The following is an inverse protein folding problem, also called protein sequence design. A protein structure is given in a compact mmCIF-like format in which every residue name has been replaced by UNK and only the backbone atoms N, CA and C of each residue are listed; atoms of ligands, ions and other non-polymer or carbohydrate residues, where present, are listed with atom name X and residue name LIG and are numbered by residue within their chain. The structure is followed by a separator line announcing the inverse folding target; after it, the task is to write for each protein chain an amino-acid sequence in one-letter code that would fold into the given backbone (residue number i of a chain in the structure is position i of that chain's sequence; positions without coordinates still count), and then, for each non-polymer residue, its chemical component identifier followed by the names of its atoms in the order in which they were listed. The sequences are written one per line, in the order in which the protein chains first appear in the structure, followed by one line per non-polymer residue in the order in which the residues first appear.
data_IF_733600810371
#
_entry.id   IF_733600810371
#
_cell.length_a   1.000
_cell.length_b   1.000
_cell.length_c   1.000
_cell.angle_alpha   90.00
_cell.angle_beta   90.00
_cell.angle_gamma   90.00
#
_symmetry.space_group_name_H-M   'P 1'
#
loop_
_entity.id
_entity.type
_entity.pdbx_description
1 polymer ?
#
# COMPACT_ATOMS: atom_id res chain seq x y z
N UNK A 1 -15.45 -0.48 -24.00
CA UNK A 1 -15.35 0.00 -22.51
C UNK A 1 -14.79 -0.29 -22.05
N UNK A 2 -13.50 0.13 -21.36
CA UNK A 2 -12.93 -1.22 -20.05
C UNK A 2 -13.95 -0.86 -18.61
N UNK A 3 -14.48 -2.64 -18.09
CA UNK A 3 -14.88 -2.72 -17.01
C UNK A 3 -14.45 -1.71 -16.06
N UNK A 4 -14.83 -1.20 -14.79
CA UNK A 4 -14.18 -0.70 -13.49
C UNK A 4 -13.45 0.41 -13.73
N UNK A 5 -12.75 1.42 -14.64
CA UNK A 5 -12.01 2.08 -15.03
C UNK A 5 -12.16 3.18 -14.27
N UNK A 6 -11.06 3.61 -13.51
CA UNK A 6 -11.69 4.81 -12.59
C UNK A 6 -11.73 4.25 -10.86
N UNK A 7 -12.66 2.63 -10.72
CA UNK A 7 -13.28 2.64 -9.82
C UNK A 7 -12.65 1.79 -8.56
N UNK A 8 -13.17 1.61 -7.81
CA UNK A 8 -12.11 0.37 -6.37
C UNK A 8 -12.09 -0.82 -7.36
N UNK A 9 -13.07 -1.48 -7.73
CA UNK A 9 -12.76 -2.90 -8.32
C UNK A 9 -11.99 -3.19 -9.52
N UNK A 10 -11.10 -2.02 -10.53
CA UNK A 10 -10.37 -2.46 -11.55
C UNK A 10 -9.56 -3.29 -11.20
N UNK A 11 -8.25 -2.98 -9.64
CA UNK A 11 -7.43 -3.88 -9.76
C UNK A 11 -7.70 -5.91 -9.65
N UNK A 12 -8.41 -5.87 -8.56
CA UNK A 12 -8.85 -7.24 -8.42
C UNK A 12 -9.75 -7.76 -9.97
N UNK A 13 -10.35 -6.65 -11.06
CA UNK A 13 -10.89 -7.66 -12.04
C UNK A 13 -9.66 -7.68 -13.10
N UNK A 14 -8.43 -6.08 -13.16
CA UNK A 14 -7.40 -6.73 -14.09
C UNK A 14 -6.65 -7.89 -13.26
N UNK A 15 -6.41 -8.41 -12.05
CA UNK A 15 -5.39 -9.54 -11.47
C UNK A 15 -6.40 -10.52 -11.97
N UNK A 16 -7.70 -10.79 -12.11
CA UNK A 16 -8.36 -11.75 -12.47
C UNK A 16 -8.33 -12.35 -13.99
N UNK A 17 -8.04 -11.09 -14.74
CA UNK A 17 -8.14 -11.31 -15.89
C UNK A 17 -6.46 -11.33 -16.35
N UNK A 18 -5.77 -11.07 -15.76
CA UNK A 18 -3.81 -11.82 -16.22
C UNK A 18 -3.85 -12.88 -15.59
N UNK A 19 -4.56 -13.18 -14.34
CA UNK A 19 -4.23 -14.64 -13.73
C UNK A 19 -4.79 -15.81 -15.04
N UNK A 20 -5.91 -15.49 -15.62
CA UNK A 20 -6.13 -16.38 -16.59
C UNK A 20 -5.54 -16.81 -17.61
N UNK A 21 -4.02 -15.70 -17.89
CA UNK A 21 -3.13 -16.74 -19.18
C UNK A 21 -1.68 -16.44 -18.23
N UNK A 22 -1.50 -15.91 -17.34
CA UNK A 22 -0.08 -15.57 -16.47
C UNK A 22 -0.48 -16.11 -14.95
N UNK A 23 0.42 -16.85 -14.24
CA UNK A 23 0.26 -17.96 -13.18
C UNK A 23 0.74 -17.04 -12.18
N UNK A 24 0.14 -16.25 -11.70
CA UNK A 24 0.45 -14.72 -10.78
C UNK A 24 -0.97 -14.77 -9.78
N UNK A 25 -0.71 -14.42 -8.71
CA UNK A 25 -1.72 -14.27 -7.54
C UNK A 25 -1.55 -12.98 -6.65
N UNK A 26 -0.87 -12.03 -7.51
CA UNK A 26 -1.03 -10.72 -6.56
C UNK A 26 -0.52 -9.61 -7.90
N UNK A 27 -0.73 -8.28 -7.24
CA UNK A 27 -0.55 -6.87 -8.24
C UNK A 27 0.12 -6.01 -7.70
N UNK A 28 0.02 -5.00 -7.98
CA UNK A 28 0.83 -3.64 -7.79
C UNK A 28 0.98 -2.76 -8.62
N UNK A 29 0.62 -1.67 -8.25
CA UNK A 29 0.63 -0.49 -9.40
C UNK A 29 0.84 1.00 -8.40
N UNK A 30 2.33 1.40 -8.89
CA UNK A 30 3.62 1.94 -8.22
C UNK A 30 4.21 3.25 -8.62
N UNK A 31 4.42 4.32 -7.86
CA UNK A 31 5.37 4.69 -8.38
C UNK A 31 6.45 5.05 -7.27
N UNK A 32 7.77 5.31 -7.49
CA UNK A 32 8.98 5.58 -6.64
C UNK A 32 8.92 7.21 -6.67
N UNK A 33 10.70 7.38 -6.61
CA UNK A 33 11.43 8.72 -6.57
C UNK A 33 10.63 9.65 -5.33
N UNK A 34 10.87 10.87 -5.72
CA UNK A 34 10.73 11.60 -4.08
C UNK A 34 9.57 11.65 -3.53
N UNK A 35 8.34 10.97 -3.87
CA UNK A 35 7.20 11.05 -3.30
C UNK A 35 6.76 9.82 -3.87
N UNK A 36 7.00 8.45 -2.85
CA UNK A 36 6.42 7.16 -3.28
C UNK A 36 5.54 6.99 -2.92
N UNK A 37 4.58 6.35 -3.92
CA UNK A 37 3.16 5.76 -3.70
C UNK A 37 2.80 4.84 -4.25
N UNK A 38 2.05 3.73 -3.35
CA UNK A 38 1.43 2.85 -4.04
C UNK A 38 -0.26 3.09 -4.45
N UNK A 39 -0.36 3.25 -5.34
CA UNK A 39 -1.76 3.60 -5.92
C UNK A 39 -3.30 2.31 -5.88
N UNK A 40 -2.65 1.20 -6.14
CA UNK A 40 -3.41 -0.02 -5.98
C UNK A 40 -2.81 -1.37 -6.22
N UNK A 41 -3.60 -2.35 -5.52
CA UNK A 41 -2.46 -3.58 -5.14
C UNK A 41 -3.73 -4.34 -4.69
N UNK A 42 -3.68 -5.68 -4.73
CA UNK A 42 -4.12 -6.92 -4.56
C UNK A 42 -3.44 -7.85 -4.98
N UNK A 43 -4.23 -9.19 -4.02
CA UNK A 43 -4.46 -10.38 -4.19
C UNK A 43 -5.09 -11.41 -4.68
N UNK A 44 -5.08 -12.41 -5.28
CA UNK A 44 -6.14 -13.46 -5.38
C UNK A 44 -5.67 -15.15 -5.52
N UNK A 45 -6.38 -15.38 -3.87
CA UNK A 45 -5.96 -16.90 -3.79
C UNK A 45 -5.28 -16.85 -2.97
N UNK A 46 -4.60 -15.99 -2.24
CA UNK A 46 -3.53 -15.63 -1.51
C UNK A 46 -3.53 -14.52 -0.40
N UNK A 47 -3.23 -14.82 0.72
CA UNK A 47 -3.01 -13.31 1.75
C UNK A 47 -2.73 -12.18 1.28
N UNK A 48 -3.39 -11.18 1.31
CA UNK A 48 -3.24 -10.17 0.86
C UNK A 48 -1.97 -9.03 1.69
N UNK A 49 -0.40 -9.44 1.06
CA UNK A 49 0.59 -8.75 1.85
C UNK A 49 1.17 -7.38 1.02
N UNK A 50 0.18 -7.24 0.18
CA UNK A 50 0.81 -6.00 -1.55
C UNK A 50 1.40 -4.65 -0.73
N UNK A 51 1.00 -3.95 0.39
CA UNK A 51 0.68 -3.35 1.04
C UNK A 51 2.11 -3.21 1.97
N UNK A 52 2.13 -4.34 3.09
CA UNK A 52 3.22 -4.87 3.78
C UNK A 52 4.75 -4.69 3.08
N UNK A 53 4.82 -5.33 1.86
CA UNK A 53 5.87 -5.59 1.04
C UNK A 53 6.05 -4.22 0.81
N UNK A 54 4.79 -3.35 0.12
CA UNK A 54 5.30 -1.90 0.03
C UNK A 54 6.10 -0.89 0.56
N UNK A 55 5.53 -1.36 2.29
CA UNK A 55 6.43 -0.85 3.29
C UNK A 55 7.60 -1.38 3.96
N UNK A 56 7.89 -2.68 3.52
CA UNK A 56 9.08 -3.07 3.71
C UNK A 56 10.36 -2.91 3.22
N UNK A 57 9.72 -2.85 1.43
CA UNK A 57 10.53 -2.31 -0.08
C UNK A 57 10.67 -0.67 0.41
N UNK A 58 9.90 0.32 0.51
CA UNK A 58 10.59 1.62 1.15
C UNK A 58 11.73 1.46 2.66
N UNK A 59 11.56 0.60 3.06
CA UNK A 59 12.52 0.59 4.66
C UNK A 59 13.99 1.12 4.34
N UNK A 60 13.94 0.32 3.10
CA UNK A 60 15.75 0.13 2.70
C UNK A 60 16.11 -0.26 1.11
N UNK A 61 15.15 -1.53 0.44
CA UNK A 61 15.25 -1.73 -0.51
C UNK A 61 15.07 -1.26 -1.44
N UNK A 62 14.69 -0.35 -1.57
CA UNK A 62 14.02 0.96 -2.91
C UNK A 62 15.28 1.68 -3.26
N UNK A 63 16.53 1.91 -2.72
CA UNK A 63 18.14 2.57 -2.44
C UNK A 63 18.85 1.95 -3.15
N UNK A 64 18.52 0.67 -3.24
CA UNK A 64 19.44 -0.36 -3.68
C UNK A 64 19.17 -1.22 -5.19
N UNK A 65 17.55 -0.85 -5.29
CA UNK A 65 16.91 -1.61 -6.37
C UNK A 65 17.87 -1.02 -7.51
N UNK A 66 18.31 -2.10 -8.33
CA UNK A 66 18.50 -1.52 -9.62
C UNK A 66 17.77 -2.31 -10.78
N UNK A 67 17.05 -3.23 -10.36
CA UNK A 67 15.99 -3.71 -11.08
C UNK A 67 15.16 -2.91 -12.80
N UNK A 68 15.44 -2.26 -12.37
CA UNK A 68 14.96 -0.90 -13.29
C UNK A 68 15.62 -0.10 -13.37
N UNK A 69 17.16 0.22 -13.51
CA UNK A 69 18.37 0.78 -13.55
C UNK A 69 18.78 1.02 -15.05
N UNK A 70 19.54 -0.58 -15.38
CA UNK A 70 19.77 -0.90 -16.55
C UNK A 70 19.31 -1.36 -17.41
N UNK A 71 20.09 -0.58 -19.03
CA UNK A 71 19.68 -1.49 -20.11
C UNK A 71 19.45 -0.69 -21.50
N UNK A 72 18.23 0.26 -20.99
CA UNK A 72 17.42 0.51 -22.11
C UNK A 72 17.01 2.43 -22.30
N UNK A 73 17.02 2.91 -23.30
CA UNK A 73 16.63 4.32 -23.77
C UNK A 73 15.37 4.33 -23.69
N UNK A 74 14.46 3.04 -24.06
CA UNK A 74 12.78 2.77 -24.29
C UNK A 74 11.85 3.35 -22.96
N UNK A 75 11.41 4.16 -23.11
CA UNK A 75 10.06 4.93 -22.30
C UNK A 75 9.78 3.78 -21.80
N UNK A 76 9.12 2.69 -22.31
CA UNK A 76 8.22 1.43 -21.65
C UNK A 76 9.24 0.56 -21.79
N UNK A 77 9.51 -0.22 -20.46
CA UNK A 77 10.46 -1.46 -20.31
C UNK A 77 9.60 -2.47 -19.46
N UNK A 78 9.89 -3.92 -20.22
CA UNK A 78 9.50 -4.63 -19.02
C UNK A 78 10.84 -5.69 -18.51
N UNK A 79 10.14 -6.08 -17.50
CA UNK A 79 11.52 -6.44 -16.67
C UNK A 79 10.38 -7.85 -15.91
N UNK A 80 11.22 -8.95 -15.87
CA UNK A 80 10.99 -10.29 -15.29
C UNK A 80 12.45 -10.70 -14.37
N UNK A 81 11.95 -10.81 -13.03
CA UNK A 81 13.43 -11.40 -12.15
C UNK A 81 12.40 -12.46 -11.13
N UNK A 82 13.39 -12.97 -11.01
CA UNK A 82 13.28 -14.19 -10.03
C UNK A 82 13.63 -14.04 -8.48
N UNK A 83 13.28 -14.31 -7.35
CA UNK A 83 13.45 -13.99 -6.07
C UNK A 83 14.50 -14.31 -6.15
N UNK A 84 15.95 -15.35 -6.69
CA UNK A 84 17.19 -15.46 -6.84
C UNK A 84 17.96 -14.28 -7.27
N UNK A 85 17.56 -13.64 -8.37
CA UNK A 85 18.37 -12.61 -8.58
C UNK A 85 18.01 -11.02 -8.01
N UNK A 86 16.83 -11.23 -6.92
CA UNK A 86 16.58 -10.22 -6.03
C UNK A 86 17.87 -9.67 -4.88
N UNK A 87 18.38 -8.87 -4.81
CA UNK A 87 19.47 -8.49 -3.43
C UNK A 87 18.92 -9.29 -2.46
N UNK A 88 19.67 -9.64 -1.15
CA UNK A 88 19.44 -9.78 0.03
C UNK A 88 18.58 -9.34 0.71
N UNK A 89 18.80 -8.11 1.28
CA UNK A 89 17.90 -7.30 2.13
C UNK A 89 16.61 -7.43 1.29
N UNK A 90 16.00 -7.13 -0.13
CA UNK A 90 15.07 -6.87 -0.52
C UNK A 90 14.68 -8.66 -0.46
N UNK A 91 15.44 -9.20 -0.50
CA UNK A 91 14.30 -10.80 -0.95
C UNK A 91 14.36 -10.94 0.33
N UNK A 92 14.50 -11.04 1.31
CA UNK A 92 14.35 -11.75 2.63
C UNK A 92 12.65 -10.78 3.11
N UNK A 93 12.92 -9.55 3.06
CA UNK A 93 12.02 -8.50 3.33
C UNK A 93 10.63 -8.41 2.40
N UNK A 94 10.35 -9.03 1.27
CA UNK A 94 9.24 -9.12 0.13
C UNK A 94 9.12 -9.94 -0.26
N UNK A 95 10.10 -10.65 -0.78
CA UNK A 95 10.40 -11.87 -1.58
C UNK A 95 9.44 -13.29 -0.54
N UNK A 96 11.08 -14.02 0.45
CA UNK A 96 11.03 -14.61 1.22
C UNK A 96 9.47 -14.59 2.48
N UNK A 97 9.65 -13.30 2.90
CA UNK A 97 8.74 -13.28 4.45
C UNK A 97 7.24 -13.42 3.42
N UNK A 98 7.22 -13.03 2.60
CA UNK A 98 5.49 -13.43 1.92
C UNK A 98 5.36 -14.21 0.52
N UNK A 99 6.16 -15.60 0.44
CA UNK A 99 6.41 -16.22 -0.48
C UNK A 99 6.49 -15.71 -1.82
N UNK A 100 6.94 -14.63 -2.37
CA UNK A 100 7.01 -14.60 -3.71
C UNK A 100 8.31 -14.80 -4.12
N UNK A 101 7.68 -15.34 -5.53
CA UNK A 101 9.08 -16.33 -6.26
C UNK A 101 9.36 -15.57 -7.51
N UNK A 102 8.40 -14.94 -8.31
CA UNK A 102 8.75 -14.16 -9.62
C UNK A 102 8.07 -12.73 -9.59
N UNK A 103 8.85 -11.47 -10.54
CA UNK A 103 7.61 -10.34 -10.62
C UNK A 103 8.13 -10.01 -11.84
N UNK A 104 6.71 -10.21 -12.80
CA UNK A 104 6.97 -9.23 -13.93
C UNK A 104 5.99 -7.59 -13.91
N UNK A 105 7.15 -7.44 -14.70
CA UNK A 105 6.41 -5.63 -14.44
C UNK A 105 6.73 -4.91 -15.67
N UNK A 106 5.69 -4.18 -16.00
CA UNK A 106 5.75 -3.19 -17.00
C UNK A 106 6.22 -1.98 -16.32
N UNK A 107 7.16 -0.93 -16.74
CA UNK A 107 7.93 0.16 -16.39
C UNK A 107 7.91 1.50 -16.76
N UNK A 108 7.46 2.59 -16.83
CA UNK A 108 7.64 3.23 -17.37
C UNK A 108 8.59 4.75 -16.32
N UNK A 109 9.57 5.29 -17.07
CA UNK A 109 10.24 6.16 -16.36
C UNK A 109 9.63 7.71 -16.62
N UNK A 110 9.19 8.45 -15.27
CA UNK A 110 8.32 9.68 -15.76
C UNK A 110 9.59 10.65 -16.06
N UNK A 111 8.79 11.62 -16.90
CA UNK A 111 9.88 12.54 -17.29
C UNK A 111 10.15 14.01 -16.29
N UNK A 112 10.19 13.56 -15.21
CA UNK A 112 10.68 14.29 -14.09
C UNK A 112 12.18 14.19 -13.58
N UNK A 113 12.54 15.29 -13.03
CA UNK A 113 14.48 15.47 -12.52
C UNK A 113 14.95 14.47 -11.71
N UNK A 114 13.99 13.80 -10.61
CA UNK A 114 14.30 12.48 -9.74
C UNK A 114 14.08 11.39 -9.99
N UNK A 115 13.80 11.25 -11.55
CA UNK A 115 13.77 9.71 -11.99
C UNK A 115 12.83 9.23 -11.63
N UNK A 116 11.97 9.38 -11.15
CA UNK A 116 10.83 8.94 -10.80
C UNK A 116 9.97 7.70 -12.00
N UNK A 117 10.15 6.28 -11.28
CA UNK A 117 9.25 5.48 -12.15
C UNK A 117 8.16 4.59 -11.90
N UNK A 118 7.14 4.72 -12.61
CA UNK A 118 5.68 4.13 -13.12
C UNK A 118 6.05 2.63 -13.22
N UNK A 119 5.45 1.67 -11.97
CA UNK A 119 5.50 -0.03 -12.47
C UNK A 119 3.80 -0.54 -12.18
N UNK A 120 3.86 -0.98 -13.36
CA UNK A 120 2.62 -2.12 -12.88
C UNK A 120 3.71 -3.26 -12.94
N UNK A 121 3.23 -4.37 -11.49
CA UNK A 121 3.93 -5.55 -11.30
C UNK A 121 2.83 -6.19 -11.08
N UNK A 122 3.14 -7.65 -11.57
CA UNK A 122 2.21 -8.97 -11.13
C UNK A 122 3.47 -10.78 -10.57
N UNK A 123 2.84 -10.64 -9.40
CA UNK A 123 3.61 -11.32 -8.88
C UNK A 123 2.92 -12.93 -8.73
N UNK A 124 3.96 -13.58 -8.82
CA UNK A 124 3.92 -15.56 -8.56
C UNK A 124 4.36 -15.71 -6.99
N UNK A 125 3.57 -16.20 -6.51
CA UNK A 125 3.55 -16.96 -4.90
C UNK A 125 3.89 -18.26 -5.18
N UNK A 126 4.73 -18.95 -4.26
CA UNK A 126 4.39 -20.92 -4.11
C UNK A 126 3.43 -21.24 -4.00
N UNK A 127 3.66 -22.50 -4.91
CA UNK A 127 2.35 -23.34 -5.05
C UNK A 127 2.09 -23.00 -6.54
N UNK A 128 2.01 -22.00 -7.08
CA UNK A 128 2.25 -21.76 -8.35
C UNK A 128 3.16 -22.15 -9.61
N UNK A 129 3.14 -22.69 -10.73
CA UNK A 129 3.33 -23.00 -11.48
C UNK A 129 4.36 -21.59 -12.17
N UNK A 130 5.98 -21.75 -12.22
CA UNK A 130 6.56 -20.56 -13.29
C UNK A 130 6.20 -20.07 -14.40
N UNK A 131 6.91 -18.33 -14.56
CA UNK A 131 6.22 -18.10 -15.62
C UNK A 131 6.99 -18.61 -16.79
N UNK A 132 6.35 -19.08 -17.74
CA UNK A 132 6.91 -19.53 -18.78
C UNK A 132 7.29 -18.95 -20.01
N UNK A 133 8.86 -18.54 -21.32
CA UNK A 133 8.73 -17.23 -21.51
C UNK A 133 7.26 -17.14 -23.16
N UNK A 134 6.70 -18.08 -23.65
CA UNK A 134 5.69 -17.47 -24.18
C UNK A 134 4.69 -16.66 -23.52
N UNK A 135 4.63 -16.81 -21.99
CA UNK A 135 3.92 -15.89 -21.36
C UNK A 135 4.38 -14.54 -21.32
N UNK A 136 5.42 -14.87 -21.01
CA UNK A 136 6.28 -13.08 -20.54
C UNK A 136 5.87 -12.57 -22.09
N UNK A 137 6.59 -13.29 -23.10
CA UNK A 137 6.25 -12.50 -24.71
C UNK A 137 5.11 -12.20 -24.51
N UNK A 138 4.01 -12.82 -24.47
CA UNK A 138 2.30 -12.59 -24.96
C UNK A 138 2.08 -11.02 -23.45
N UNK A 139 2.77 -11.19 -22.41
CA UNK A 139 2.46 -9.88 -21.58
C UNK A 139 3.39 -8.90 -22.05
N UNK A 140 4.69 -8.81 -22.31
CA UNK A 140 5.61 -7.92 -22.73
C UNK A 140 4.93 -7.51 -24.28
N UNK A 141 3.96 -7.95 -25.08
CA UNK A 141 2.51 -7.18 -26.30
C UNK A 141 1.50 -6.36 -25.87
N UNK A 142 1.31 -7.30 -24.58
CA UNK A 142 0.19 -6.18 -23.86
C UNK A 142 0.64 -5.16 -23.14
N UNK A 143 2.04 -4.57 -22.86
CA UNK A 143 2.86 -3.72 -21.78
C UNK A 143 1.85 -2.59 -21.92
N UNK A 144 2.17 -2.22 -23.36
CA UNK A 144 2.02 -0.90 -23.50
C UNK A 144 0.32 -0.35 -23.11
N UNK A 145 -0.41 -1.30 -23.45
CA UNK A 145 -2.21 -1.30 -22.69
C UNK A 145 -2.12 -1.45 -21.17
N UNK A 146 -1.54 -2.12 -21.03
CA UNK A 146 -1.02 -2.08 -19.69
C UNK A 146 -0.72 -0.81 -18.69
N UNK A 147 -0.10 -0.31 -19.29
CA UNK A 147 0.39 0.51 -19.05
C UNK A 147 -0.60 1.80 -19.33
N UNK A 148 -1.19 2.17 -20.04
CA UNK A 148 -1.96 3.16 -20.44
C UNK A 148 -3.47 3.10 -19.58
N UNK A 149 -3.73 1.93 -19.50
CA UNK A 149 -5.05 1.86 -18.57
C UNK A 149 -4.46 1.86 -17.37
N UNK A 150 -3.24 1.51 -16.68
CA UNK A 150 -2.74 1.92 -15.21
C UNK A 150 -2.80 3.20 -15.05
N UNK A 151 -2.49 4.12 -15.62
CA UNK A 151 -2.05 5.51 -15.66
C UNK A 151 -3.60 5.92 -15.29
N UNK A 152 -4.38 5.80 -17.18
CA UNK A 152 -5.70 6.09 -17.01
C UNK A 152 -6.71 6.19 -15.84
N UNK A 153 -6.37 5.02 -15.27
CA UNK A 153 -7.10 4.23 -14.02
C UNK A 153 -6.80 5.20 -12.96
N UNK A 154 -5.10 5.33 -12.81
CA UNK A 154 -4.63 6.51 -11.13
C UNK A 154 -5.28 7.99 -12.03
N UNK A 155 -5.40 8.29 -12.88
CA UNK A 155 -6.27 9.44 -13.09
C UNK A 155 -7.67 9.74 -12.92
N UNK A 156 -8.15 8.76 -12.91
CA UNK A 156 -9.92 8.77 -13.10
C UNK A 156 -10.10 8.30 -11.28
N UNK A 157 -9.62 7.63 -11.03
CA UNK A 157 -9.57 7.15 -9.49
C UNK A 157 -9.42 8.16 -8.44
N UNK A 158 -8.85 9.49 -9.04
CA UNK A 158 -8.16 10.54 -8.48
C UNK A 158 -7.22 10.71 -7.58
N UNK A 159 -6.30 11.82 -6.63
CA UNK A 159 -5.57 11.33 -5.69
C UNK A 159 -6.04 10.18 -4.62
N UNK A 160 -5.35 9.40 -4.41
CA UNK A 160 -5.78 8.16 -3.79
C UNK A 160 -5.91 9.26 -2.05
N UNK A 161 -6.66 8.72 -1.37
CA UNK A 161 -7.37 9.54 -0.38
C UNK A 161 -6.30 9.26 0.57
N UNK A 162 -5.42 10.62 0.81
CA UNK A 162 -4.21 10.69 2.11
C UNK A 162 -4.63 9.89 2.71
N UNK A 163 -2.92 8.89 3.32
CA UNK A 163 -3.60 8.03 4.09
C UNK A 163 -4.56 8.54 5.68
N UNK A 164 -5.16 8.37 6.02
CA UNK A 164 -6.56 8.51 6.92
C UNK A 164 -5.44 9.09 8.03
N UNK A 165 -5.82 10.08 8.31
CA UNK A 165 -5.55 10.75 9.81
C UNK A 165 -5.64 10.03 10.87
N UNK A 166 -4.49 9.88 11.86
CA UNK A 166 -5.04 8.97 12.99
C UNK A 166 -6.42 9.65 13.59
N UNK A 167 -6.81 10.52 13.52
CA UNK A 167 -8.10 11.73 13.77
C UNK A 167 -9.28 10.48 12.90
N UNK A 168 -8.95 10.41 11.32
CA UNK A 168 -9.95 9.62 10.78
C UNK A 168 -10.03 8.32 10.88
N UNK A 169 -9.06 7.80 11.44
CA UNK A 169 -8.84 6.29 11.76
C UNK A 169 -9.84 5.90 13.04
N UNK A 170 -9.52 7.04 13.78
CA UNK A 170 -10.24 6.98 15.10
C UNK A 170 -12.00 6.56 14.84
N UNK A 171 -11.77 7.87 14.24
CA UNK A 171 -13.64 8.73 14.03
C UNK A 171 -14.39 7.53 13.27
N UNK A 172 -13.13 6.36 12.59
CA UNK A 172 -14.25 5.50 11.75
C UNK A 172 -14.51 4.25 12.65
N UNK A 173 -13.67 4.20 13.49
CA UNK A 173 -13.40 3.19 14.68
C UNK A 173 -15.04 3.75 15.67
N UNK A 174 -14.98 5.01 15.99
CA UNK A 174 -15.74 5.28 16.74
C UNK A 174 -16.32 6.64 16.45
N UNK A 175 -17.54 6.92 15.98
CA UNK A 175 -17.91 7.77 15.25
C UNK A 175 -18.38 8.76 16.37
N UNK A 176 -18.62 8.30 17.35
CA UNK A 176 -19.06 8.89 18.55
C UNK A 176 -18.06 9.99 19.68
N UNK A 177 -16.76 9.74 18.79
CA UNK A 177 -16.05 10.63 19.39
C UNK A 177 -16.20 11.75 19.65
N UNK A 178 -16.31 12.41 20.51
CA UNK A 178 -16.12 14.06 20.71
C UNK A 178 -15.28 14.60 19.84
N UNK A 179 -15.27 16.12 19.35
CA UNK A 179 -13.79 17.02 18.80
C UNK A 179 -12.82 17.09 20.35
N UNK A 180 -12.98 17.24 21.34
CA UNK A 180 -11.92 17.31 22.65
C UNK A 180 -11.32 15.87 23.12
N UNK A 181 -12.61 14.91 23.03
CA UNK A 181 -11.91 13.55 23.23
C UNK A 181 -10.62 12.82 21.80
N UNK A 182 -10.95 13.48 20.89
CA UNK A 182 -10.22 12.91 19.42
C UNK A 182 -9.12 14.18 19.82
N UNK A 183 -8.86 15.36 20.10
CA UNK A 183 -7.96 16.02 20.33
C UNK A 183 -6.84 15.78 20.75
N UNK A 184 -7.53 15.39 22.52
CA UNK A 184 -6.58 14.66 23.26
C UNK A 184 -5.74 13.21 22.91
N UNK A 185 -6.88 12.41 22.21
CA UNK A 185 -6.19 11.24 21.40
C UNK A 185 -5.23 11.47 20.66
N UNK A 186 -5.05 12.05 19.61
CA UNK A 186 -4.21 13.01 18.72
C UNK A 186 -2.75 13.47 19.24
N UNK A 187 -3.32 14.11 20.56
CA UNK A 187 -1.90 14.70 21.39
C UNK A 187 -1.29 13.24 22.24
N UNK A 188 -1.83 12.54 22.57
CA UNK A 188 -1.21 11.14 23.26
C UNK A 188 -0.55 9.94 21.93
N UNK A 189 -0.97 10.21 20.77
CA UNK A 189 -0.38 9.94 19.70
C UNK A 189 1.05 10.33 19.13
N UNK A 190 0.49 11.31 19.56
CA UNK A 190 2.02 12.41 19.51
C UNK A 190 2.84 12.31 20.35
N UNK A 191 2.93 11.50 21.39
CA UNK A 191 3.92 11.03 22.43
C UNK A 191 4.20 11.92 23.64
N UNK A 192 3.10 13.18 23.43
CA UNK A 192 2.18 14.09 24.46
C UNK A 192 2.31 13.77 25.99
N UNK A 193 2.70 14.50 26.98
CA UNK A 193 2.37 14.05 28.31
C UNK A 193 1.01 14.76 28.55
N UNK A 194 0.14 14.07 29.82
CA UNK A 194 -1.28 15.13 29.69
C UNK A 194 -0.96 16.61 30.02
N UNK A 195 0.46 16.94 30.60
CA UNK A 195 0.47 17.99 31.41
C UNK A 195 0.58 19.07 30.08
N UNK A 196 1.60 18.59 28.99
CA UNK A 196 1.77 19.06 27.71
C UNK A 196 0.79 18.96 26.64
N UNK A 197 -0.15 18.05 26.76
CA UNK A 197 -1.82 18.24 26.38
C UNK A 197 -2.11 18.78 27.01
N UNK A 198 -2.57 19.64 28.20
CA UNK A 198 -3.07 20.48 28.87
C UNK A 198 -2.52 21.94 28.35
N UNK A 199 -1.12 22.01 28.52
CA UNK A 199 -1.06 23.46 28.11
C UNK A 199 -1.11 23.25 26.49
N UNK A 200 -0.84 22.84 25.72
CA UNK A 200 -1.21 22.55 24.51
C UNK A 200 -2.69 22.56 23.42
N UNK A 201 -3.63 22.53 24.80
CA UNK A 201 -4.71 22.64 24.28
C UNK A 201 -5.40 23.51 25.21
N UNK A 202 -5.06 24.39 26.15
CA UNK A 202 -5.46 25.51 26.66
C UNK A 202 -6.52 24.76 27.96
N UNK A 203 -5.92 23.72 28.98
CA UNK A 203 -7.23 22.84 29.28
C UNK A 203 -6.26 22.53 30.71
N UNK A 204 -7.04 22.34 31.94
CA UNK A 204 -6.30 22.10 33.15
C UNK A 204 -6.33 20.22 33.25
N UNK A 205 -5.09 20.06 33.59
CA UNK A 205 -4.33 18.59 33.39
C UNK A 205 -6.03 17.90 34.09
N UNK A 206 -6.75 17.87 34.84
CA UNK A 206 -7.45 17.22 35.40
C UNK A 206 -8.99 17.19 34.46
N UNK A 207 -8.73 18.25 33.38
CA UNK A 207 -9.92 18.16 31.97
C UNK A 207 -8.90 17.32 30.80
N UNK A 208 -7.70 17.43 31.14
CA UNK A 208 -7.43 16.41 29.72
C UNK A 208 -7.68 14.75 30.78
N UNK A 209 -7.33 14.44 31.80
CA UNK A 209 -7.62 13.24 32.41
C UNK A 209 -8.99 12.68 32.28
N UNK A 210 -10.07 13.18 32.35
CA UNK A 210 -11.58 13.35 31.60
C UNK A 210 -12.04 13.43 30.72
N UNK A 211 -11.25 13.70 29.62
CA UNK A 211 -11.53 13.39 27.91
C UNK A 211 -10.79 12.82 27.35
N UNK A 212 -9.77 12.10 28.13
CA UNK A 212 -8.83 10.09 27.84
C UNK A 212 -9.63 9.17 28.71
N UNK A 213 -10.23 9.58 29.78
CA UNK A 213 -11.14 8.40 30.30
C UNK A 213 -12.05 8.14 29.55
N UNK A 214 -13.09 9.50 29.00
CA UNK A 214 -14.02 9.15 28.02
C UNK A 214 -13.94 8.42 26.74
N UNK A 215 -12.73 8.86 26.41
CA UNK A 215 -11.98 8.70 24.92
C UNK A 215 -11.63 7.18 25.35
N UNK A 216 -11.42 6.84 25.96
CA UNK A 216 -10.91 5.25 26.30
C UNK A 216 -11.87 4.30 26.67
N UNK A 217 -12.88 5.34 27.05
CA UNK A 217 -14.12 3.99 27.28
C UNK A 217 -15.04 3.89 26.15
N UNK A 218 -15.49 4.86 25.39
CA UNK A 218 -15.66 4.89 24.04
C UNK A 218 -15.02 3.96 22.74
N UNK A 219 -13.51 4.06 22.99
CA UNK A 219 -13.09 2.91 22.56
C UNK A 219 -12.43 1.43 23.03
N UNK A 220 -13.00 1.41 24.10
CA UNK A 220 -13.10 0.18 24.43
C UNK A 220 -11.46 -0.41 24.95
N UNK A 221 -10.46 0.65 25.29
CA UNK A 221 -9.47 0.29 25.73
C UNK A 221 -8.96 1.02 26.74
N UNK A 222 -7.69 0.12 27.36
CA UNK A 222 -8.04 0.91 28.64
C UNK A 222 -6.31 1.35 28.82
N UNK A 223 -5.46 1.12 28.00
CA UNK A 223 -4.08 1.52 27.93
C UNK A 223 -3.45 2.14 26.68
N UNK A 224 -2.57 3.24 26.58
CA UNK A 224 -2.07 4.37 25.29
C UNK A 224 -1.38 2.80 24.29
N UNK A 225 -0.99 2.46 24.95
CA UNK A 225 -0.52 1.36 23.71
C UNK A 225 -1.24 0.56 22.73
N UNK A 226 -2.56 0.71 23.42
CA UNK A 226 -4.05 -0.12 22.83
C UNK A 226 -4.62 1.03 21.52
N UNK A 227 -4.22 2.24 22.05
CA UNK A 227 -4.57 3.75 21.10
C UNK A 227 -3.54 3.90 19.86
N UNK A 228 -2.06 3.57 20.37
CA UNK A 228 -1.28 3.22 19.05
C UNK A 228 -1.87 1.77 17.94
N UNK A 229 -2.33 0.55 18.77
CA UNK A 229 -2.85 -0.29 17.92
C UNK A 229 -3.48 0.04 17.01
N UNK A 230 -5.06 0.96 17.59
CA UNK A 230 -5.92 0.75 16.88
C UNK A 230 -5.70 1.72 15.50
N UNK A 231 -4.39 2.61 15.71
CA UNK A 231 -4.34 3.43 14.48
C UNK A 231 -2.90 3.01 13.55
N UNK A 232 -2.54 1.92 13.91
CA UNK A 232 -1.47 1.24 13.25
C UNK A 232 -1.94 -0.22 12.29
N UNK A 233 -3.06 -0.91 13.06
CA UNK A 233 -3.59 -1.69 12.57
C UNK A 233 -4.35 -1.82 11.04
N UNK A 234 -4.36 -2.91 10.07
CA UNK A 234 -4.84 -2.34 9.06
C UNK A 234 -6.19 -2.59 9.16
N UNK A 235 -7.21 -1.56 8.30
CA UNK A 235 -8.51 -0.94 8.24
C UNK A 235 -8.81 -2.62 8.37
N UNK A 236 -9.42 -3.71 8.67
CA UNK A 236 -9.96 -5.01 8.91
C UNK A 236 -10.99 -4.79 8.22
N UNK A 237 -11.21 -5.12 6.73
CA UNK A 237 -12.36 -4.71 5.83
C UNK A 237 -13.53 -5.15 6.87
N UNK A 238 -14.61 -4.14 6.56
CA UNK A 238 -16.03 -4.24 6.53
C UNK A 238 -16.02 -5.53 5.83
N UNK A 239 -16.21 -6.49 6.29
CA UNK A 239 -16.94 -8.21 6.51
C UNK A 239 -17.82 -8.70 7.15
N UNK A 240 -18.95 -8.40 7.21
CA UNK A 240 -20.14 -8.85 8.01
C UNK A 240 -21.27 -7.94 8.64
N UNK A 241 -22.68 -7.72 7.90
CA UNK A 241 -24.18 -7.70 8.19
C UNK A 241 -24.48 -6.79 7.38
N UNK A 242 -25.56 -7.05 6.96
CA UNK A 242 -26.34 -8.11 6.39
C UNK A 242 -26.78 -7.93 4.94
#
# INVERSE_FOLDING_TARGET
MVPALGETDFGPRLLRAVAATLPVASFSIYRTGARPAIFTSGSLGVPDTTRDCWRAYLSGPVQHDRTFRDGETAPLRLCHITAGEVPPEHRAKVYDAHGVRERVSVVEREASADGALFAVNFYRHDGQRPLADGQLADFGEAGALLMALARKHVALAGPAAAPASPAQRLLARCPALTPRELAVCERLLRGMTQEGIAADLGLAVPTVKTYRNRAFGRLRIHFRSELFALVLAPEEGASAQG
#
